data_IF_245314367052
#
_entry.id   IF_245314367052
#
_cell.length_a   1.000
_cell.length_b   1.000
_cell.length_c   1.000
_cell.angle_alpha   90.00
_cell.angle_beta   90.00
_cell.angle_gamma   90.00
#
_symmetry.space_group_name_H-M   'P 1'
#
loop_
_entity.id
_entity.type
_entity.pdbx_description
1 polymer ?
#
# COMPACT_ATOMS: atom_id res chain seq x y z
N UNK A 1 21.51 0.68 9.24
CA UNK A 1 20.81 1.45 7.81
C UNK A 1 21.22 3.32 7.85
N UNK A 2 21.60 3.76 7.24
CA UNK A 2 21.35 5.59 7.21
C UNK A 2 19.82 5.82 6.54
N UNK A 3 19.08 6.42 7.55
CA UNK A 3 17.73 6.45 7.14
C UNK A 3 17.71 7.13 6.61
N UNK A 4 18.60 8.22 6.05
CA UNK A 4 18.41 9.61 5.19
C UNK A 4 18.41 9.38 4.19
N UNK A 5 19.54 7.78 4.05
CA UNK A 5 19.34 7.42 2.51
C UNK A 5 17.42 6.45 2.16
N UNK A 6 17.34 5.77 2.79
CA UNK A 6 16.40 4.95 2.96
C UNK A 6 14.64 6.31 2.47
N UNK A 7 14.64 6.94 3.47
CA UNK A 7 14.02 8.24 3.23
C UNK A 7 14.07 8.85 1.68
N UNK A 8 15.27 8.93 1.08
CA UNK A 8 15.32 9.71 -0.24
C UNK A 8 15.34 8.21 -1.34
N UNK A 9 15.35 7.21 -1.25
CA UNK A 9 15.21 6.22 -1.95
C UNK A 9 13.57 5.93 -1.86
N UNK A 10 12.93 6.04 -1.12
CA UNK A 10 11.46 5.85 -0.64
C UNK A 10 10.87 6.54 -1.24
N UNK A 11 11.17 7.67 -1.49
CA UNK A 11 10.64 9.11 -2.81
C UNK A 11 11.30 9.18 -3.57
N UNK A 12 12.17 8.52 -4.10
CA UNK A 12 13.05 8.38 -5.58
C UNK A 12 11.49 8.58 -7.00
N UNK A 13 12.36 9.40 -7.44
CA UNK A 13 11.06 9.46 -8.96
C UNK A 13 11.08 7.89 -9.65
N UNK A 14 12.57 7.68 -9.71
CA UNK A 14 12.85 6.20 -10.57
C UNK A 14 12.43 4.87 -9.34
N UNK A 15 11.79 5.36 -8.35
CA UNK A 15 11.08 3.79 -7.73
C UNK A 15 10.05 3.25 -8.44
N UNK A 16 10.08 1.99 -8.14
CA UNK A 16 9.03 1.05 -9.22
C UNK A 16 7.45 1.75 -8.47
N UNK A 17 6.47 1.60 -9.68
CA UNK A 17 5.22 2.54 -9.36
C UNK A 17 4.49 0.99 -8.86
N UNK A 18 3.21 1.02 -8.46
CA UNK A 18 2.21 0.09 -8.13
C UNK A 18 1.59 -0.59 -9.60
N UNK A 19 1.94 0.13 -10.74
CA UNK A 19 1.32 -0.35 -12.36
C UNK A 19 2.71 -1.22 -12.38
N UNK A 20 3.92 -0.64 -12.51
CA UNK A 20 5.15 -1.42 -12.73
C UNK A 20 5.18 -2.96 -11.96
N UNK A 21 4.83 -2.98 -10.63
CA UNK A 21 4.27 -4.50 -10.38
C UNK A 21 3.28 -5.19 -10.58
N UNK A 22 2.45 -4.39 -11.04
CA UNK A 22 1.18 -4.67 -11.39
C UNK A 22 1.55 -5.74 -13.07
N UNK A 23 1.75 -5.05 -14.00
CA UNK A 23 2.20 -5.38 -14.99
C UNK A 23 3.09 -6.59 -15.32
N UNK A 24 4.33 -6.27 -14.36
CA UNK A 24 5.35 -7.04 -13.96
C UNK A 24 5.32 -8.30 -13.43
N UNK A 25 4.58 -8.57 -12.79
CA UNK A 25 4.03 -10.21 -11.83
C UNK A 25 3.01 -10.34 -12.33
N UNK A 26 1.63 -9.63 -12.51
CA UNK A 26 0.38 -10.76 -13.10
C UNK A 26 0.28 -10.45 -14.44
N UNK A 27 0.25 -11.68 -15.00
CA UNK A 27 -0.13 -11.76 -16.04
C UNK A 27 -1.44 -11.86 -16.85
N UNK A 28 -1.73 -11.25 -18.01
CA UNK A 28 -3.26 -10.74 -18.44
C UNK A 28 -3.74 -9.33 -17.54
N UNK A 29 -3.04 -8.68 -16.68
CA UNK A 29 -3.62 -7.53 -15.62
C UNK A 29 -4.47 -6.73 -16.66
N UNK A 30 -5.58 -6.32 -16.50
CA UNK A 30 -6.64 -5.61 -16.73
C UNK A 30 -6.97 -4.52 -15.78
N UNK A 31 -7.05 -3.06 -16.25
CA UNK A 31 -7.01 -1.94 -15.21
C UNK A 31 -8.80 -2.09 -15.20
N UNK A 32 -9.27 -1.57 -14.58
CA UNK A 32 -10.54 -1.33 -14.05
C UNK A 32 -10.73 0.12 -13.40
N UNK A 33 -11.71 1.03 -13.89
CA UNK A 33 -11.93 2.34 -13.36
C UNK A 33 -13.07 2.43 -12.55
N UNK A 34 -13.36 3.57 -12.25
CA UNK A 34 -14.16 4.18 -11.13
C UNK A 34 -14.70 3.57 -10.16
N UNK A 35 -15.15 4.48 -9.21
CA UNK A 35 -16.09 4.18 -7.86
C UNK A 35 -17.60 4.16 -7.95
N UNK A 36 -18.12 4.21 -8.86
CA UNK A 36 -19.34 4.29 -9.58
C UNK A 36 -20.12 5.03 -8.88
N UNK A 37 -19.71 6.51 -7.94
CA UNK A 37 -20.08 7.45 -7.76
C UNK A 37 -19.90 8.48 -7.54
N UNK A 38 -18.61 8.94 -7.95
CA UNK A 38 -18.45 10.44 -8.52
C UNK A 38 -17.27 10.61 -9.23
N UNK A 39 -15.79 9.70 -9.92
CA UNK A 39 -15.00 9.96 -10.56
C UNK A 39 -14.17 8.62 -10.22
N UNK A 40 -13.23 8.42 -11.37
CA UNK A 40 -12.03 7.47 -11.35
C UNK A 40 -10.89 8.58 -11.16
N UNK A 41 -10.04 7.82 -9.56
CA UNK A 41 -9.37 8.24 -9.21
C UNK A 41 -7.57 8.29 -9.63
N UNK A 42 -7.00 9.09 -10.44
CA UNK A 42 -5.81 8.81 -11.17
C UNK A 42 -4.88 8.05 -9.96
N UNK A 43 -4.66 8.54 -8.89
CA UNK A 43 -4.02 8.19 -7.75
C UNK A 43 -4.31 6.37 -7.64
N UNK A 44 -5.31 5.88 -7.61
CA UNK A 44 -5.46 4.60 -7.08
C UNK A 44 -5.57 3.90 -8.86
N UNK A 45 -4.64 3.05 -8.75
CA UNK A 45 -5.02 2.24 -10.02
C UNK A 45 -5.60 0.68 -9.24
N UNK A 46 -6.10 -0.70 -10.48
CA UNK A 46 -6.27 -1.45 -9.64
C UNK A 46 -7.23 -2.37 -10.78
N UNK A 47 -7.88 -3.60 -10.57
CA UNK A 47 -7.39 -4.28 -11.72
C UNK A 47 -7.98 -5.48 -11.59
N UNK A 48 -7.87 -6.75 -12.39
CA UNK A 48 -7.38 -8.57 -12.40
C UNK A 48 -6.49 -9.07 -13.03
N UNK A 49 -5.54 -9.81 -12.63
CA UNK A 49 -4.86 -10.76 -13.22
C UNK A 49 -4.43 -12.13 -12.96
N UNK A 50 -3.68 -12.58 -13.50
CA UNK A 50 -3.37 -14.31 -12.90
C UNK A 50 -1.87 -14.09 -12.66
N UNK A 51 -1.53 -14.84 -11.31
CA UNK A 51 -0.74 -15.11 -10.45
C UNK A 51 -0.41 -16.44 -10.63
N UNK A 52 0.21 -16.90 -12.09
CA UNK A 52 0.43 -18.51 -12.38
C UNK A 52 -1.28 -18.95 -12.75
N UNK A 53 -1.60 -20.06 -11.97
CA UNK A 53 -3.25 -20.49 -12.59
C UNK A 53 -4.18 -19.45 -11.43
N UNK A 54 -3.63 -18.95 -10.69
CA UNK A 54 -4.69 -18.09 -9.25
C UNK A 54 -5.22 -16.80 -9.98
N UNK A 55 -6.51 -16.33 -10.20
CA UNK A 55 -7.17 -15.15 -10.39
C UNK A 55 -7.08 -14.07 -9.10
N UNK A 56 -6.32 -13.15 -9.48
CA UNK A 56 -5.59 -12.24 -8.30
C UNK A 56 -6.61 -10.72 -8.81
N UNK A 57 -7.26 -10.03 -7.31
CA UNK A 57 -7.44 -8.84 -7.81
C UNK A 57 -5.77 -7.54 -7.16
N UNK A 58 -5.73 -6.85 -8.19
CA UNK A 58 -4.82 -5.78 -7.77
C UNK A 58 -5.24 -4.69 -7.43
N UNK A 59 -4.87 -3.99 -6.32
CA UNK A 59 -5.19 -2.58 -6.15
C UNK A 59 -3.94 -1.95 -5.72
N UNK A 60 -3.55 -0.38 -5.87
CA UNK A 60 -2.26 0.15 -5.59
C UNK A 60 -2.50 1.71 -6.16
N UNK A 61 -1.58 2.06 -4.99
CA UNK A 61 -1.76 3.58 -5.05
C UNK A 61 -0.27 4.29 -6.13
N UNK A 62 -0.52 4.74 -7.30
CA UNK A 62 0.10 4.75 -7.81
C UNK A 62 0.47 6.63 -7.81
N UNK A 63 2.17 6.60 -7.92
CA UNK A 63 2.79 7.67 -8.48
C UNK A 63 3.20 8.01 -9.70
N UNK A 64 3.13 8.77 -10.20
CA UNK A 64 3.81 9.55 -11.63
C UNK A 64 5.17 9.27 -12.30
N UNK A 65 5.55 8.84 -13.45
CA UNK A 65 7.06 8.58 -13.65
C UNK A 65 7.43 10.11 -14.18
N UNK A 66 6.66 10.77 -13.98
CA UNK A 66 6.93 12.36 -14.86
C UNK A 66 6.20 13.33 -14.23
N UNK A 67 6.72 14.73 -14.25
CA UNK A 67 6.07 15.95 -13.51
C UNK A 67 4.08 15.82 -13.89
N UNK A 68 4.04 15.62 -15.74
CA UNK A 68 2.75 15.09 -15.91
C UNK A 68 1.92 14.43 -15.70
N UNK A 69 2.88 13.50 -15.23
CA UNK A 69 2.00 11.78 -14.85
C UNK A 69 1.54 12.21 -13.48
N UNK A 70 2.12 12.52 -12.86
CA UNK A 70 2.41 12.80 -11.15
C UNK A 70 1.03 14.06 -11.06
N UNK A 71 0.89 15.03 -11.75
CA UNK A 71 -0.25 15.86 -11.65
C UNK A 71 -1.63 14.99 -12.03
N UNK A 72 -1.95 14.31 -12.90
CA UNK A 72 -2.62 13.09 -13.41
C UNK A 72 -2.78 12.22 -12.29
N UNK A 73 -1.69 11.59 -11.27
CA UNK A 73 -2.00 10.82 -10.40
C UNK A 73 -2.00 11.54 -9.06
N UNK A 74 -2.44 12.82 -8.64
CA UNK A 74 -2.44 13.28 -7.66
C UNK A 74 -0.87 13.22 -6.87
N UNK A 75 0.22 12.54 -7.50
CA UNK A 75 1.80 12.65 -6.88
C UNK A 75 1.36 11.14 -5.96
N UNK A 76 0.54 10.42 -6.36
CA UNK A 76 -0.03 9.10 -5.33
C UNK A 76 -0.64 9.17 -4.44
N UNK A 77 -1.22 10.65 -3.76
CA UNK A 77 -2.14 11.23 -2.53
C UNK A 77 -3.65 10.81 -3.41
N UNK A 78 -4.38 9.62 -2.74
CA UNK A 78 -6.02 9.40 -3.45
C UNK A 78 -7.05 10.47 -2.89
N UNK A 79 -7.73 10.93 -3.49
CA UNK A 79 -8.92 11.87 -2.63
C UNK A 79 -9.95 10.42 -2.52
N UNK A 80 -11.22 11.09 -1.93
CA UNK A 80 -11.81 9.87 -0.92
C UNK A 80 -12.70 8.46 -1.90
N UNK A 81 -12.95 9.14 -3.43
CA UNK A 81 -13.36 8.37 -4.58
C UNK A 81 -12.23 7.50 -5.22
N UNK A 82 -10.89 7.60 -4.39
CA UNK A 82 -10.20 6.50 -5.03
C UNK A 82 -10.16 5.52 -3.85
N UNK A 83 -10.24 5.45 -2.86
CA UNK A 83 -10.44 4.82 -1.41
C UNK A 83 -11.93 4.02 -1.84
N UNK A 84 -13.03 4.48 -2.23
CA UNK A 84 -13.95 3.86 -2.83
C UNK A 84 -14.06 2.82 -4.19
N UNK A 85 -12.61 3.31 -4.97
CA UNK A 85 -12.85 2.75 -6.06
C UNK A 85 -11.91 1.36 -5.66
N UNK A 86 -10.91 1.46 -4.73
CA UNK A 86 -10.34 0.73 -4.02
C UNK A 86 -11.41 -0.22 -3.34
N UNK A 87 -11.89 -0.16 -2.44
CA UNK A 87 -13.30 -1.15 -2.11
C UNK A 87 -14.29 -1.72 -2.78
N UNK A 88 -14.39 -0.91 -3.83
CA UNK A 88 -15.43 -1.91 -5.08
C UNK A 88 -14.84 -2.89 -5.47
N UNK A 89 -13.40 -2.71 -5.87
CA UNK A 89 -12.31 -3.61 -6.28
C UNK A 89 -12.82 -4.48 -5.53
N UNK A 90 -11.77 -4.18 -4.13
CA UNK A 90 -11.59 -4.92 -3.08
C UNK A 90 -13.27 -6.51 -2.92
N UNK A 91 -14.32 -5.75 -2.75
CA UNK A 91 -15.35 -6.37 -2.73
C UNK A 91 -15.99 -7.37 -3.26
N UNK A 92 -15.23 -6.99 -4.96
CA UNK A 92 -15.72 -7.59 -6.25
C UNK A 92 -14.87 -8.75 -5.74
N UNK A 93 -13.70 -8.62 -6.00
CA UNK A 93 -12.19 -9.96 -5.23
C UNK A 93 -13.03 -10.80 -4.02
N UNK A 94 -13.67 -10.21 -3.38
CA UNK A 94 -14.45 -11.37 -2.69
C UNK A 94 -15.64 -11.92 -2.77
N UNK A 95 -16.36 -11.50 -3.93
CA UNK A 95 -17.48 -12.30 -4.73
C UNK A 95 -17.42 -13.36 -5.32
N UNK A 96 -16.01 -12.80 -5.84
CA UNK A 96 -15.78 -14.10 -7.05
C UNK A 96 -14.42 -15.32 -6.16
N UNK A 97 -13.62 -14.90 -4.95
CA UNK A 97 -13.19 -15.59 -4.32
C UNK A 97 -11.72 -15.50 -4.80
N UNK A 98 -11.18 -14.47 -5.18
CA UNK A 98 -10.03 -14.16 -5.57
C UNK A 98 -9.28 -13.41 -4.39
N UNK A 99 -7.93 -13.58 -4.37
CA UNK A 99 -7.14 -12.97 -3.24
C UNK A 99 -6.74 -11.57 -3.36
N UNK A 100 -6.40 -10.92 -2.51
CA UNK A 100 -5.79 -9.32 -3.13
C UNK A 100 -4.46 -8.97 -2.78
N UNK A 101 -3.90 -8.61 -3.80
CA UNK A 101 -2.66 -8.05 -3.58
C UNK A 101 -3.00 -6.29 -3.58
N UNK A 102 -2.50 -5.49 -2.06
CA UNK A 102 -2.61 -4.12 -2.72
C UNK A 102 -0.89 -3.54 -2.14
N UNK A 103 -0.46 -2.57 -3.42
CA UNK A 103 0.76 -1.69 -3.30
C UNK A 103 0.83 -0.69 -2.91
N UNK A 104 1.22 -0.22 -2.23
CA UNK A 104 1.56 1.28 -1.57
C UNK A 104 2.59 2.01 -2.11
N UNK A 105 2.71 2.93 -1.94
CA UNK A 105 3.25 4.60 -2.23
C UNK A 105 2.86 5.93 -2.69
N UNK A 106 2.02 6.34 -1.28
CA UNK A 106 1.72 7.75 -0.75
C UNK A 106 2.26 8.76 -0.03
N UNK A 107 2.33 9.91 0.34
CA UNK A 107 2.77 10.59 1.49
C UNK A 107 1.70 10.97 2.20
N UNK A 108 0.46 10.13 1.67
CA UNK A 108 -0.94 10.26 2.45
C UNK A 108 -1.94 10.41 1.14
N UNK A 109 -3.14 10.04 1.90
CA UNK A 109 -4.30 10.92 1.88
C UNK A 109 -4.45 12.54 1.20
N UNK A 110 -4.95 12.78 0.18
CA UNK A 110 -4.75 14.47 -0.27
C UNK A 110 -5.56 14.89 0.17
N UNK A 111 -4.82 16.24 1.37
CA UNK A 111 -5.36 17.13 2.01
C UNK A 111 -6.02 17.90 1.49
N UNK A 112 -7.03 18.12 0.46
CA UNK A 112 -7.58 19.31 0.09
C UNK A 112 -9.60 19.77 0.38
N UNK A 113 -9.95 20.59 0.11
CA UNK A 113 -10.89 21.15 0.72
C UNK A 113 -12.03 20.13 -0.02
N UNK A 114 -12.22 20.01 -1.43
CA UNK A 114 -13.09 18.80 -2.38
C UNK A 114 -13.07 17.39 -1.52
N UNK A 115 -11.63 17.16 -1.27
CA UNK A 115 -11.31 15.48 -0.28
C UNK A 115 -12.35 15.71 1.16
N UNK A 116 -12.35 16.81 1.49
CA UNK A 116 -13.23 17.00 2.80
C UNK A 116 -14.09 16.69 2.70
N UNK A 117 -14.80 17.91 1.84
CA UNK A 117 -16.50 18.26 1.12
C UNK A 117 -17.00 16.45 0.87
N UNK A 118 -16.30 15.66 -0.07
CA UNK A 118 -16.40 14.12 -0.09
C UNK A 118 -16.55 13.14 1.08
N UNK A 119 -16.04 13.80 2.00
CA UNK A 119 -15.54 12.64 3.26
C UNK A 119 -14.32 11.62 3.19
N UNK A 120 -12.91 12.32 2.81
CA UNK A 120 -12.21 11.80 3.43
C UNK A 120 -12.13 10.86 4.51
N UNK A 121 -11.79 11.33 5.59
CA UNK A 121 -12.20 10.51 6.47
C UNK A 121 -12.83 9.19 6.82
N UNK A 122 -14.21 9.42 6.15
CA UNK A 122 -15.24 8.40 5.80
C UNK A 122 -14.80 7.30 4.89
N UNK A 123 -14.07 7.79 4.05
CA UNK A 123 -13.75 6.70 3.14
C UNK A 123 -12.60 5.84 3.17
N UNK A 124 -11.35 6.41 4.06
CA UNK A 124 -10.42 5.83 4.77
C UNK A 124 -11.33 4.87 5.79
N UNK A 125 -11.71 5.59 6.51
CA UNK A 125 -12.41 4.71 7.67
C UNK A 125 -13.29 3.56 7.19
N UNK A 126 -13.85 3.78 6.28
CA UNK A 126 -14.69 2.63 5.56
C UNK A 126 -13.67 1.02 4.73
N UNK A 127 -12.64 1.93 4.81
CA UNK A 127 -11.84 0.91 4.01
C UNK A 127 -11.44 -0.05 4.89
N UNK A 128 -10.98 0.92 6.01
CA UNK A 128 -10.48 -0.10 7.55
C UNK A 128 -11.31 -0.79 8.21
N UNK A 129 -12.64 -0.65 8.09
CA UNK A 129 -13.78 -1.84 9.11
C UNK A 129 -13.92 -2.81 7.45
N UNK A 130 -14.24 -2.36 6.40
CA UNK A 130 -14.62 -3.59 5.42
C UNK A 130 -13.17 -4.31 4.91
N UNK A 131 -12.12 -3.85 5.22
CA UNK A 131 -11.21 -4.67 4.80
C UNK A 131 -10.59 -5.64 6.12
N UNK A 132 -11.19 -5.59 6.74
CA UNK A 132 -10.90 -6.58 8.41
C UNK A 132 -11.93 -7.76 7.82
N UNK A 133 -13.15 -7.56 7.70
CA UNK A 133 -13.98 -8.19 7.48
C UNK A 133 -13.88 -9.64 6.31
N UNK A 134 -12.99 -8.95 4.98
CA UNK A 134 -13.39 -9.67 3.91
C UNK A 134 -12.64 -10.68 3.88
N UNK A 135 -13.48 -11.70 3.33
CA UNK A 135 -13.59 -13.22 3.09
C UNK A 135 -12.46 -14.40 1.98
N UNK A 136 -11.83 -13.39 2.12
CA UNK A 136 -10.47 -14.22 0.87
C UNK A 136 -9.13 -13.90 1.19
N UNK A 137 -7.82 -14.05 0.98
CA UNK A 137 -6.24 -13.64 1.32
C UNK A 137 -6.13 -12.31 0.67
N UNK A 138 -5.57 -11.22 1.66
CA UNK A 138 -4.97 -9.86 1.56
C UNK A 138 -3.54 -9.69 1.60
N UNK A 139 -2.59 -9.59 1.37
CA UNK A 139 -0.62 -9.18 1.09
C UNK A 139 -1.12 -7.57 0.74
N UNK A 140 -1.02 -7.09 1.63
CA UNK A 140 -0.14 -5.90 1.49
C UNK A 140 0.99 -5.61 1.08
N UNK A 141 1.64 -4.63 0.21
CA UNK A 141 3.34 -4.67 0.30
C UNK A 141 3.44 -2.73 0.16
N UNK A 142 4.21 -1.95 1.52
CA UNK A 142 4.71 -0.66 0.88
C UNK A 142 6.33 -0.91 0.27
N UNK A 143 5.62 -0.58 -0.87
CA UNK A 143 6.55 -0.50 -2.06
C UNK A 143 7.45 0.75 -2.20
N UNK A 144 6.95 1.98 -1.71
CA UNK A 144 7.58 3.39 -1.18
C UNK A 144 7.25 3.69 0.22
N UNK A 145 6.74 5.02 -0.40
CA UNK A 145 6.39 5.73 1.11
C UNK A 145 4.64 5.22 1.55
N UNK A 146 4.68 4.38 2.56
CA UNK A 146 3.38 4.13 4.05
C UNK A 146 2.67 5.32 4.20
N UNK A 147 2.38 6.85 3.57
CA UNK A 147 1.80 7.62 4.41
C UNK A 147 0.54 7.68 5.01
N UNK A 148 0.39 8.00 6.59
CA UNK A 148 -0.53 8.17 7.14
C UNK A 148 -1.83 7.05 7.33
N UNK A 149 -3.41 7.42 7.81
CA UNK A 149 -4.24 6.99 7.36
C UNK A 149 -4.46 6.94 5.55
N UNK A 150 -3.97 7.47 4.64
CA UNK A 150 -3.88 7.13 3.37
C UNK A 150 -3.41 6.32 3.18
N UNK A 151 -2.17 5.48 3.63
CA UNK A 151 -1.65 4.22 3.22
C UNK A 151 -2.26 3.35 4.07
N UNK A 152 -2.65 3.46 5.59
CA UNK A 152 -3.30 2.48 6.34
C UNK A 152 -4.62 1.98 5.54
N UNK A 153 -5.62 2.66 4.48
CA UNK A 153 -6.33 2.37 3.85
C UNK A 153 -6.81 1.39 3.20
N UNK A 154 -5.05 0.84 2.74
CA UNK A 154 -4.74 -0.14 2.04
C UNK A 154 -3.97 -1.34 2.39
N UNK A 155 -4.22 -1.07 3.77
CA UNK A 155 -2.52 -1.79 4.49
C UNK A 155 -3.66 -3.22 5.85
N UNK A 156 -5.18 -2.46 5.63
CA UNK A 156 -5.61 -3.73 6.56
C UNK A 156 -5.80 -5.33 5.85
N UNK A 157 -4.50 -5.61 6.21
CA UNK A 157 -4.03 -7.56 5.37
C UNK A 157 -3.79 -8.54 6.25
N UNK A 158 -3.95 -9.54 5.69
CA UNK A 158 -3.55 -10.85 6.05
C UNK A 158 -2.11 -10.58 6.57
N UNK A 159 -1.61 -10.52 5.83
CA UNK A 159 0.34 -10.19 6.24
C UNK A 159 0.01 -8.47 5.07
N UNK A 160 1.56 -7.93 5.87
CA UNK A 160 1.96 -6.35 5.76
C UNK A 160 3.37 -6.68 5.34
N UNK A 161 3.66 -6.75 4.17
CA UNK A 161 5.29 -6.56 3.65
C UNK A 161 5.73 -4.92 3.47
N UNK A 162 6.78 -4.95 3.35
CA UNK A 162 7.73 -3.86 2.99
C UNK A 162 9.11 -3.85 2.19
N UNK A 163 9.08 -3.13 1.08
CA UNK A 163 10.51 -3.26 0.59
C UNK A 163 11.23 -2.68 1.50
N UNK A 164 12.64 -3.28 1.41
CA UNK A 164 13.73 -2.70 2.49
C UNK A 164 13.91 -1.32 2.26
N UNK A 165 14.38 -0.36 1.34
CA UNK A 165 13.69 0.94 1.19
C UNK A 165 13.17 1.48 0.91
N UNK A 166 11.84 0.87 1.73
CA UNK A 166 10.10 1.57 1.81
C UNK A 166 10.29 2.59 2.95
N UNK A 167 9.82 3.22 3.85
CA UNK A 167 9.04 3.83 4.75
C UNK A 167 7.63 3.74 5.46
N UNK A 168 7.63 3.56 6.41
CA UNK A 168 5.81 3.55 7.22
C UNK A 168 5.40 4.28 8.44
N UNK A 169 5.07 5.23 8.19
CA UNK A 169 4.56 6.84 9.57
C UNK A 169 3.14 6.78 9.50
N UNK A 170 2.97 7.66 10.66
CA UNK A 170 1.42 7.68 10.99
C UNK A 170 1.90 9.39 10.90
N UNK A 171 2.89 10.16 10.44
CA UNK A 171 3.15 11.80 9.70
C UNK A 171 4.14 11.81 9.18
N UNK A 172 4.63 12.71 8.64
CA UNK A 172 5.70 12.92 7.57
C UNK A 172 6.62 13.29 8.29
N UNK A 173 7.97 12.67 8.24
CA UNK A 173 9.02 13.76 9.67
C UNK A 173 9.32 14.72 9.62
N UNK A 174 8.80 15.97 8.23
CA UNK A 174 8.95 16.73 8.39
C UNK A 174 7.70 17.61 9.17
N UNK A 175 6.59 17.03 9.17
CA UNK A 175 5.05 17.15 10.19
C UNK A 175 5.78 17.10 10.99
N UNK A 176 6.26 15.94 11.58
CA UNK A 176 6.60 15.63 12.85
C UNK A 176 7.82 16.77 13.37
N UNK A 177 9.30 17.12 12.73
CA UNK A 177 9.71 17.80 13.18
C UNK A 177 9.05 19.76 13.15
N UNK A 178 8.17 19.76 12.70
CA UNK A 178 7.81 21.31 12.40
C UNK A 178 6.77 21.37 14.01
N UNK A 179 5.96 20.01 14.14
CA UNK A 179 5.01 20.22 15.33
C UNK A 179 5.92 20.11 16.06
N UNK A 180 6.87 19.51 16.55
CA UNK A 180 7.05 18.92 18.23
C UNK A 180 8.72 19.95 18.00
N UNK A 181 9.17 20.33 17.05
CA UNK A 181 10.23 21.28 17.29
C UNK A 181 10.25 22.37 17.15
N UNK A 182 9.33 23.17 16.11
CA UNK A 182 9.06 24.06 15.52
C UNK A 182 9.90 24.16 14.83
N UNK A 183 10.83 23.04 14.01
CA UNK A 183 12.02 23.57 12.87
C UNK A 183 11.26 22.00 12.02
N UNK A 184 11.59 22.24 10.69
CA UNK A 184 11.59 21.27 9.97
C UNK A 184 12.43 20.49 9.30
N UNK A 185 13.88 21.34 9.36
CA UNK A 185 15.21 21.01 9.01
C UNK A 185 15.57 20.18 9.58
N UNK A 186 15.12 19.61 11.18
CA UNK A 186 15.18 18.73 11.85
C UNK A 186 14.49 17.16 11.31
N UNK A 187 13.97 17.05 9.97
CA UNK A 187 13.10 16.00 9.60
C UNK A 187 13.98 14.55 10.05
N UNK A 188 15.17 14.18 9.42
CA UNK A 188 15.87 12.83 9.61
C UNK A 188 15.97 13.02 11.17
N UNK A 189 16.21 13.73 11.82
CA UNK A 189 16.29 13.77 13.42
C UNK A 189 14.89 12.27 13.96
N UNK A 190 14.03 13.88 13.38
CA UNK A 190 12.50 13.06 13.44
C UNK A 190 12.45 11.72 12.99
N UNK A 191 13.13 10.93 11.70
CA UNK A 191 12.59 10.12 11.21
C UNK A 191 13.23 8.98 12.01
N UNK A 192 14.45 9.23 12.61
CA UNK A 192 15.22 8.41 13.24
C UNK A 192 14.47 7.81 14.79
N UNK A 193 13.84 9.04 15.33
CA UNK A 193 12.91 8.45 16.07
C UNK A 193 11.82 8.08 16.65
N UNK A 194 11.62 8.42 15.13
CA UNK A 194 9.98 7.89 14.65
C UNK A 194 9.85 6.15 14.18
N UNK A 195 11.02 5.56 14.02
CA UNK A 195 11.05 3.86 13.98
C UNK A 195 10.66 3.90 12.54
N UNK A 196 10.61 4.67 11.26
CA UNK A 196 9.98 4.29 10.31
C UNK A 196 10.33 3.22 9.04
N UNK A 197 11.48 2.50 9.63
CA UNK A 197 12.26 1.91 8.41
C UNK A 197 11.34 0.76 8.99
N UNK A 198 11.71 -0.33 7.39
CA UNK A 198 10.96 -1.64 7.26
C UNK A 198 11.47 -2.48 8.22
N UNK A 199 12.92 -2.65 8.81
CA UNK A 199 13.67 -3.46 10.06
C UNK A 199 12.88 -2.75 10.93
N UNK A 200 12.89 -1.64 11.92
CA UNK A 200 12.59 -1.46 12.65
C UNK A 200 10.98 -1.68 12.79
N UNK A 201 10.03 -1.66 11.44
CA UNK A 201 8.52 -1.79 11.97
C UNK A 201 8.61 -3.55 12.11
N UNK A 202 9.93 -3.80 11.65
CA UNK A 202 9.84 -5.70 11.33
C UNK A 202 9.95 -6.15 12.95
N UNK A 203 11.11 -5.25 13.74
CA UNK A 203 11.27 -5.97 14.90
C UNK A 203 10.15 -5.50 15.84
N UNK A 204 9.02 -4.29 15.90
CA UNK A 204 8.27 -4.02 16.25
C UNK A 204 7.00 -4.59 15.88
N UNK A 205 7.29 -5.77 15.05
CA UNK A 205 6.26 -6.93 14.72
C UNK A 205 4.96 -6.04 13.82
N UNK A 206 4.93 -4.66 13.70
CA UNK A 206 4.14 -4.09 12.74
C UNK A 206 4.17 -4.52 11.40
N UNK A 207 4.68 -4.84 10.72
CA UNK A 207 4.86 -5.68 9.33
C UNK A 207 5.64 -7.28 9.59
N UNK A 208 4.88 -7.86 8.97
CA UNK A 208 5.26 -9.86 8.51
C UNK A 208 6.84 -9.71 8.17
N UNK A 209 7.65 -8.78 7.28
CA UNK A 209 8.24 -9.42 6.24
C UNK A 209 9.12 -8.10 5.48
N UNK A 210 10.06 -8.07 5.52
CA UNK A 210 10.91 -7.05 4.76
C UNK A 210 11.63 -7.97 3.58
N UNK A 211 11.45 -7.10 2.39
CA UNK A 211 12.08 -7.86 1.01
C UNK A 211 13.06 -7.13 1.11
N UNK A 212 14.10 -7.51 0.42
CA UNK A 212 15.45 -7.21 0.18
C UNK A 212 15.37 -6.54 -1.04
N UNK A 213 16.00 -5.40 -1.40
CA UNK A 213 16.28 -4.82 -2.69
C UNK A 213 18.22 -4.46 -3.01
N UNK A 214 18.76 -5.39 -2.17
CA UNK A 214 20.50 -5.21 -2.25
C UNK A 214 20.80 -6.22 -3.00
N UNK A 215 21.47 -5.28 -4.20
CA UNK A 215 21.92 -5.90 -5.49
C UNK A 215 21.13 -6.28 -6.74
N UNK A 216 19.70 -6.28 -6.77
CA UNK A 216 18.42 -6.67 -7.48
C UNK A 216 18.54 -5.53 -8.76
N UNK A 217 18.50 -5.95 -10.00
CA UNK A 217 17.61 -5.02 -10.47
C UNK A 217 16.22 -5.01 -10.40
N UNK A 218 15.62 -3.75 -10.97
CA UNK A 218 14.21 -3.81 -10.73
C UNK A 218 13.69 -4.93 -11.62
N UNK A 219 13.86 -6.00 -12.45
CA UNK A 219 13.52 -6.98 -12.93
C UNK A 219 13.74 -8.09 -11.91
N UNK A 220 14.56 -8.30 -11.07
CA UNK A 220 15.17 -9.23 -10.23
C UNK A 220 14.23 -9.23 -9.15
N UNK A 221 13.72 -7.92 -9.14
CA UNK A 221 13.34 -7.54 -7.81
C UNK A 221 11.68 -7.82 -8.14
N UNK A 222 11.15 -7.68 -9.13
CA UNK A 222 9.86 -8.19 -9.39
C UNK A 222 9.59 -9.26 -9.35
N UNK A 223 10.57 -9.97 -10.38
CA UNK A 223 10.60 -11.90 -9.70
C UNK A 223 10.17 -12.02 -8.50
N UNK A 224 11.29 -11.42 -7.36
CA UNK A 224 11.33 -11.82 -6.23
C UNK A 224 9.67 -11.77 -5.23
N UNK A 225 9.73 -10.79 -5.58
CA UNK A 225 7.90 -10.15 -5.55
C UNK A 225 7.14 -11.38 -5.75
N UNK A 226 7.08 -11.50 -7.04
CA UNK A 226 6.14 -12.43 -7.61
C UNK A 226 5.97 -14.39 -7.20
N UNK A 227 7.47 -14.17 -6.83
CA UNK A 227 7.62 -15.88 -6.59
C UNK A 227 6.95 -15.49 -5.06
N UNK A 228 7.65 -14.78 -4.25
CA UNK A 228 6.93 -14.50 -2.35
C UNK A 228 5.52 -14.33 -2.45
N UNK A 229 5.15 -13.65 -3.15
CA UNK A 229 3.47 -13.53 -3.32
C UNK A 229 2.69 -14.85 -3.87
N UNK A 230 3.60 -15.64 -4.70
CA UNK A 230 2.73 -16.89 -4.87
C UNK A 230 2.81 -17.96 -4.06
N UNK A 231 3.57 -17.70 -3.53
CA UNK A 231 4.23 -18.97 -1.82
C UNK A 231 3.26 -18.71 -1.20
N UNK A 232 3.39 -17.05 -0.52
CA UNK A 232 2.12 -16.99 0.20
C UNK A 232 0.68 -16.73 0.23
N UNK A 233 0.15 -16.29 -0.63
CA UNK A 233 -1.06 -16.76 -1.11
C UNK A 233 -1.57 -18.02 -1.03
N UNK A 234 -0.63 -18.77 -2.07
CA UNK A 234 -0.84 -20.40 -1.70
C UNK A 234 -1.25 -21.22 -0.59
N UNK A 235 -0.26 -20.47 0.65
CA UNK A 235 0.07 -20.90 2.17
C UNK A 235 -1.71 -20.40 2.33
N UNK A 236 -1.93 -18.98 2.92
CA UNK A 236 -3.06 -18.68 3.02
C UNK A 236 -4.04 -18.88 2.77
N UNK A 237 -4.45 -19.04 1.50
CA UNK A 237 -5.67 -19.95 0.33
C UNK A 237 -5.82 -21.87 1.18
N UNK A 238 -5.06 -22.31 2.18
CA UNK A 238 -5.25 -23.38 2.79
C UNK A 238 -5.49 -23.37 4.01
N UNK A 239 -5.65 -22.09 4.42
CA UNK A 239 -6.33 -21.67 5.72
C UNK A 239 -7.89 -21.84 5.80
N UNK A 240 -8.31 -22.28 6.61
CA UNK A 240 -10.38 -22.24 6.92
C UNK A 240 -10.48 -20.68 7.29
N UNK A 241 -11.62 -20.60 6.33
CA UNK A 241 -11.81 -19.04 6.08
C UNK A 241 -12.20 -18.15 7.51
N UNK A 242 -12.63 -19.10 8.76
CA UNK A 242 -12.55 -18.25 9.56
C UNK A 242 -11.48 -18.03 10.57
N UNK A 243 -10.20 -19.36 10.37
CA UNK A 243 -9.03 -19.26 11.11
C UNK A 243 -8.25 -17.84 9.81
N UNK A 244 -8.95 -17.77 9.03
CA UNK A 244 -8.47 -16.54 8.22
C UNK A 244 -8.82 -14.97 8.50
N UNK A 245 -9.70 -15.15 8.74
CA UNK A 245 -10.53 -13.56 9.28
C UNK A 245 -10.01 -13.58 10.61
N UNK A 246 -10.09 -14.79 11.50
CA UNK A 246 -9.65 -14.14 13.31
C UNK A 246 -7.85 -13.98 12.96
N UNK A 247 -7.33 -14.67 12.24
CA UNK A 247 -5.68 -14.16 12.29
C UNK A 247 -5.71 -12.67 12.29
N UNK A 248 -5.95 -12.37 11.02
CA UNK A 248 -6.27 -11.27 10.22
C UNK A 248 -6.92 -10.15 11.63
N UNK A 249 -8.21 -10.42 12.32
CA UNK A 249 -8.64 -9.50 13.56
C UNK A 249 -7.52 -9.65 14.37
N UNK A 250 -7.02 -10.46 15.16
CA UNK A 250 -5.69 -10.98 15.87
C UNK A 250 -4.50 -10.02 15.43
N UNK A 251 -4.27 -10.01 14.15
CA UNK A 251 -3.00 -9.26 13.92
C UNK A 251 -3.47 -8.24 13.98
N UNK A 252 -4.65 -7.07 13.93
CA UNK A 252 -4.56 -5.91 14.07
C UNK A 252 -4.81 -5.58 15.51
N UNK A 253 -5.60 -6.26 16.06
CA UNK A 253 -5.95 -6.31 17.88
C UNK A 253 -4.78 -6.32 18.76
N UNK A 254 -4.02 -6.90 18.60
CA UNK A 254 -2.38 -7.21 19.29
C UNK A 254 -2.09 -5.67 19.59
N UNK A 255 -2.11 -4.24 18.91
CA UNK A 255 -2.03 -2.69 19.11
C UNK A 255 -2.70 -2.35 19.56
#
# INVERSE_FOLDING_TARGET
MNIAKIVREAREQTRLTALDFATGIFDEFVELHGDRSFRDDGAVIGGIGWLGNQAVTVVGIQKGKSLQDNLNRNFGQPHPEGYRKALRLMKQAEKFGRPIVTFINTAGAYPGVGAEERGQGEAIARNLMEMSDLKVPIIAIIIGEGGSGGALALAVADRVWMLENSIYAVLSPEGFASILWKDGSRAMEAAELMKITSFELLDMKIVDKVISEVGLSSKDLIKQVKEQLQEKLNELGKLPLDQLIEERYQRFRKY
#
